data_IF_708804136585
#
_entry.id   IF_708804136585
#
_cell.length_a   1.000
_cell.length_b   1.000
_cell.length_c   1.000
_cell.angle_alpha   90.00
_cell.angle_beta   90.00
_cell.angle_gamma   90.00
#
_symmetry.space_group_name_H-M   'P 1'
#
loop_
_entity.id
_entity.type
_entity.pdbx_description
1 polymer ?
#
# COMPACT_ATOMS: atom_id res chain seq x y z
N UNK A 1 -16.39 10.97 5.02
CA UNK A 1 -15.57 10.63 3.49
C UNK A 1 -15.05 9.44 3.72
N UNK A 2 -15.19 8.51 2.49
CA UNK A 2 -14.94 7.45 2.84
C UNK A 2 -13.10 7.34 2.54
N UNK A 3 -12.35 6.90 3.10
CA UNK A 3 -10.92 6.53 2.76
C UNK A 3 -10.42 4.87 2.44
N UNK A 4 -9.60 4.88 1.40
CA UNK A 4 -9.31 3.39 0.99
C UNK A 4 -7.53 4.13 1.15
N UNK A 5 -7.23 2.65 2.16
CA UNK A 5 -5.88 2.41 2.40
C UNK A 5 -5.64 1.11 0.79
N UNK A 6 -3.98 2.28 0.18
CA UNK A 6 -3.75 1.40 -0.80
C UNK A 6 -2.16 1.02 -0.45
N UNK A 7 -2.06 -0.63 -0.51
CA UNK A 7 -0.54 -0.83 0.15
C UNK A 7 0.25 -0.63 -1.25
N UNK A 8 1.41 0.64 -1.06
CA UNK A 8 2.57 0.44 -2.53
C UNK A 8 3.78 0.17 -2.18
N UNK A 9 4.75 -0.96 -3.37
CA UNK A 9 5.52 -1.33 -3.38
C UNK A 9 5.87 -1.17 -4.78
N UNK A 10 7.06 -2.14 -5.16
CA UNK A 10 7.62 -1.88 -6.11
C UNK A 10 6.69 -3.01 -7.29
N UNK A 11 5.62 -3.30 -7.54
CA UNK A 11 5.20 -4.24 -8.08
C UNK A 11 4.29 -3.65 -8.83
N UNK A 12 3.73 -4.48 -10.01
CA UNK A 12 2.29 -3.78 -10.97
C UNK A 12 1.52 -4.13 -10.34
N UNK A 13 1.00 -4.89 -9.40
CA UNK A 13 -0.47 -5.25 -9.08
C UNK A 13 -0.40 -4.38 -8.06
N UNK A 14 0.46 -3.62 -7.22
CA UNK A 14 -0.04 -2.32 -6.58
C UNK A 14 -0.03 -1.15 -7.40
N UNK A 15 -0.06 -0.95 -8.85
CA UNK A 15 -0.10 0.43 -9.23
C UNK A 15 -1.67 0.21 -9.64
N UNK A 16 -2.02 -1.18 -9.98
CA UNK A 16 -3.56 -1.48 -10.85
C UNK A 16 -4.33 -1.04 -9.47
N UNK A 17 -3.83 -1.58 -7.98
CA UNK A 17 -4.74 -1.43 -6.86
C UNK A 17 -4.69 -0.02 -6.43
N UNK A 18 -3.95 0.83 -6.75
CA UNK A 18 -3.48 2.49 -6.75
C UNK A 18 -5.34 3.13 -7.62
N UNK A 19 -4.79 2.72 -9.03
CA UNK A 19 -6.38 3.01 -9.61
C UNK A 19 -7.25 2.85 -9.47
N UNK A 20 -7.40 1.76 -9.28
CA UNK A 20 -9.10 1.15 -8.54
C UNK A 20 -9.25 1.89 -7.45
N UNK A 21 -8.58 2.45 -6.40
CA UNK A 21 -8.56 3.20 -4.97
C UNK A 21 -9.06 4.86 -5.19
N UNK A 22 -8.38 5.45 -6.28
CA UNK A 22 -8.44 6.71 -6.71
C UNK A 22 -9.57 6.89 -8.07
N UNK A 23 -9.92 5.53 -8.36
CA UNK A 23 -11.34 6.22 -9.15
C UNK A 23 -12.24 5.45 -8.43
N UNK A 24 -12.42 4.84 -7.00
CA UNK A 24 -13.53 4.81 -6.51
C UNK A 24 -13.48 5.61 -5.27
N UNK A 25 -12.32 6.63 -4.97
CA UNK A 25 -12.72 7.51 -4.05
C UNK A 25 -12.91 8.93 -4.80
N UNK A 26 -12.55 8.97 -6.38
CA UNK A 26 -13.24 9.78 -6.59
C UNK A 26 -14.81 9.91 -6.64
N UNK A 27 -15.30 8.96 -6.98
CA UNK A 27 -16.74 8.66 -7.55
C UNK A 27 -17.29 8.54 -6.09
N UNK A 28 -16.92 7.91 -5.14
CA UNK A 28 -17.48 8.68 -3.79
C UNK A 28 -17.40 10.05 -2.71
N UNK A 29 -16.81 10.75 -3.67
CA UNK A 29 -16.27 11.44 -2.78
C UNK A 29 -15.20 11.56 -1.52
N UNK A 30 -14.70 10.31 -1.21
CA UNK A 30 -13.40 10.54 -0.74
C UNK A 30 -11.99 10.38 -0.30
N UNK A 31 -11.37 9.93 0.01
CA UNK A 31 -9.89 10.42 -0.43
C UNK A 31 -9.13 8.69 -0.06
N UNK A 32 -7.62 8.46 -0.49
CA UNK A 32 -6.81 7.93 -0.41
C UNK A 32 -6.04 7.83 0.70
N UNK A 33 -5.46 6.76 1.27
CA UNK A 33 -4.08 6.64 2.33
C UNK A 33 -3.34 5.89 1.43
N UNK A 34 -1.72 6.41 0.97
CA UNK A 34 -1.14 5.32 0.69
C UNK A 34 -0.30 4.83 1.69
N UNK A 35 -0.02 3.49 1.73
CA UNK A 35 1.36 3.01 3.12
C UNK A 35 2.24 2.58 1.97
N UNK A 36 3.50 3.12 2.16
CA UNK A 36 4.35 2.71 1.38
C UNK A 36 5.54 1.64 1.85
N UNK A 37 5.35 0.62 1.75
CA UNK A 37 6.20 -0.42 2.74
C UNK A 37 8.07 -0.57 2.23
N UNK A 38 8.53 -0.23 3.18
CA UNK A 38 10.01 -0.67 2.80
C UNK A 38 10.60 -1.62 2.93
N UNK A 39 10.96 -2.50 2.37
CA UNK A 39 11.38 -4.22 1.98
C UNK A 39 12.17 -4.18 3.12
N UNK A 40 11.85 -5.43 3.61
CA UNK A 40 13.27 -5.65 5.15
C UNK A 40 14.30 -5.87 4.34
N UNK A 41 15.81 -5.55 4.19
CA UNK A 41 16.50 -5.89 3.73
C UNK A 41 17.83 -7.08 4.89
N UNK A 42 17.29 -8.25 4.48
CA UNK A 42 17.98 -9.03 5.08
C UNK A 42 19.31 -9.21 4.47
N UNK A 43 20.16 -8.73 4.33
CA UNK A 43 21.66 -8.41 4.17
C UNK A 43 22.44 -8.07 5.33
N UNK A 44 23.15 -9.25 5.57
CA UNK A 44 24.34 -9.39 6.64
C UNK A 44 25.36 -8.79 6.46
N UNK A 45 25.45 -7.24 6.18
CA UNK A 45 26.83 -7.05 5.67
C UNK A 45 27.29 -6.32 6.38
N UNK A 46 28.49 -5.36 6.54
CA UNK A 46 28.95 -4.29 7.88
C UNK A 46 27.63 -2.96 7.85
N UNK A 47 27.84 -2.81 9.40
CA UNK A 47 26.97 -2.14 10.01
C UNK A 47 26.85 -0.89 9.17
N UNK A 48 27.40 0.32 7.93
CA UNK A 48 27.32 1.25 7.92
C UNK A 48 26.99 0.93 6.15
N UNK A 49 27.15 -0.56 5.87
CA UNK A 49 26.33 -0.43 4.49
C UNK A 49 25.39 -0.92 4.36
N UNK A 50 24.88 -1.89 5.80
CA UNK A 50 23.14 -2.15 5.68
C UNK A 50 22.58 -0.98 6.49
N UNK A 51 23.06 0.37 6.88
CA UNK A 51 22.12 1.52 7.00
C UNK A 51 22.42 2.26 5.45
N UNK A 52 23.07 2.12 4.98
CA UNK A 52 22.72 3.04 3.44
C UNK A 52 22.12 2.16 2.45
N UNK A 53 22.06 0.52 2.66
CA UNK A 53 20.69 -0.19 2.00
C UNK A 53 19.88 0.20 2.78
N UNK A 54 19.05 0.16 3.49
CA UNK A 54 17.91 0.48 4.37
C UNK A 54 17.58 2.18 4.03
N UNK A 55 18.37 2.92 3.98
CA UNK A 55 18.04 4.51 3.56
C UNK A 55 17.83 4.34 1.85
N UNK A 56 18.63 4.00 1.20
CA UNK A 56 18.37 3.76 0.03
C UNK A 56 16.72 3.41 -0.51
N UNK A 57 16.50 2.09 0.12
CA UNK A 57 15.41 1.52 0.18
C UNK A 57 13.72 2.46 0.57
N UNK A 58 14.21 3.02 1.77
CA UNK A 58 13.39 4.30 1.73
C UNK A 58 13.02 5.49 1.33
N UNK A 59 14.26 6.06 0.62
CA UNK A 59 13.86 6.96 -0.10
C UNK A 59 13.44 6.58 -1.73
N UNK A 60 13.69 5.43 -2.07
CA UNK A 60 12.75 4.93 -3.21
C UNK A 60 11.55 4.17 -2.75
N UNK A 61 10.36 3.81 -1.90
CA UNK A 61 9.89 3.87 -1.33
C UNK A 61 8.84 5.27 -1.37
N UNK A 62 9.50 6.18 -0.74
CA UNK A 62 8.93 7.37 -0.62
C UNK A 62 8.79 8.57 -1.91
N UNK A 63 9.82 8.14 -2.92
CA UNK A 63 9.41 8.49 -3.98
C UNK A 63 8.49 7.79 -4.60
N UNK A 64 9.00 6.90 -4.97
CA UNK A 64 7.08 6.06 -4.59
C UNK A 64 6.03 5.94 -4.94
N UNK A 65 5.86 6.35 -3.64
CA UNK A 65 4.64 7.01 -3.16
C UNK A 65 4.22 8.56 -3.10
N UNK A 66 4.91 9.36 -3.19
CA UNK A 66 5.01 10.90 -4.09
C UNK A 66 4.69 10.75 -5.51
N UNK A 67 4.99 9.88 -6.25
CA UNK A 67 4.82 9.92 -8.02
C UNK A 67 3.17 9.02 -7.52
N UNK A 68 3.01 8.29 -7.44
CA UNK A 68 1.47 7.80 -6.59
C UNK A 68 0.69 9.04 -6.56
N UNK A 69 1.19 9.96 -5.22
CA UNK A 69 0.13 10.92 -4.99
C UNK A 69 -0.03 12.03 -5.59
N UNK A 70 1.14 12.27 -6.92
CA UNK A 70 0.41 13.34 -8.05
C UNK A 70 -0.20 12.69 -9.04
N UNK A 71 -0.24 11.44 -9.14
CA UNK A 71 -1.70 10.72 -10.04
C UNK A 71 -2.89 11.10 -9.31
N UNK A 72 -2.50 10.69 -8.00
CA UNK A 72 -4.39 11.06 -7.94
C UNK A 72 -4.40 12.19 -7.73
N UNK A 73 -3.55 13.27 -7.39
CA UNK A 73 -4.29 14.61 -6.99
C UNK A 73 -4.35 15.14 -8.47
N UNK A 74 -3.94 14.71 -9.68
CA UNK A 74 -4.19 15.26 -10.64
C UNK A 74 -5.62 14.28 -11.60
N UNK A 75 -5.82 13.38 -11.04
CA UNK A 75 -7.27 12.23 -11.20
C UNK A 75 -8.64 12.89 -10.81
N UNK A 76 -8.23 13.34 -9.41
CA UNK A 76 -9.33 13.79 -8.23
C UNK A 76 -9.28 15.08 -7.66
N UNK A 77 -8.35 15.96 -7.56
CA UNK A 77 -8.21 17.07 -7.26
C UNK A 77 -7.91 17.24 -5.50
N UNK A 78 -7.40 16.25 -5.00
CA UNK A 78 -7.40 15.76 -3.32
C UNK A 78 -6.18 15.24 -3.31
N UNK A 79 -5.41 15.75 -2.56
CA UNK A 79 -3.89 15.31 -2.15
C UNK A 79 -4.14 14.10 -1.28
N UNK A 80 -3.49 12.56 -1.68
CA UNK A 80 -3.70 11.17 -0.61
C UNK A 80 -2.84 11.65 0.95
N UNK A 81 -3.02 11.10 1.64
CA UNK A 81 -2.30 11.00 2.92
C UNK A 81 -1.11 10.22 2.56
N UNK A 82 0.30 10.24 2.75
CA UNK A 82 1.16 9.19 2.63
C UNK A 82 1.94 8.80 3.78
N UNK A 83 2.08 7.76 3.99
CA UNK A 83 2.63 7.26 4.67
C UNK A 83 4.02 6.30 4.70
N UNK A 84 5.15 5.96 5.06
CA UNK A 84 6.13 4.91 4.65
C UNK A 84 6.68 4.13 5.85
N UNK A 85 6.60 2.80 5.97
CA UNK A 85 6.95 2.27 7.03
C UNK A 85 7.94 1.30 6.80
N UNK A 86 8.92 1.08 7.18
CA UNK A 86 9.59 -0.04 7.38
C UNK A 86 9.62 -1.35 8.62
N UNK A 87 9.52 -2.94 8.18
CA UNK A 87 9.20 -3.65 8.67
C UNK A 87 8.30 -4.95 7.87
N UNK A 88 8.12 -5.58 8.94
CA UNK A 88 6.42 -6.83 7.91
C UNK A 88 6.10 -6.10 7.64
N UNK A 89 5.28 -6.27 6.09
CA UNK A 89 3.95 -5.81 5.51
C UNK A 89 2.74 -6.18 6.35
N UNK A 90 2.57 -7.19 6.61
CA UNK A 90 1.57 -7.51 7.77
C UNK A 90 0.84 -6.87 8.59
N UNK A 91 2.18 -7.00 9.00
CA UNK A 91 2.09 -6.08 10.56
C UNK A 91 1.91 -4.71 10.51
N UNK A 92 2.59 -4.19 9.56
CA UNK A 92 2.72 -2.62 9.56
C UNK A 92 1.12 -2.45 8.94
N UNK A 93 0.86 -3.20 7.71
CA UNK A 93 -1.20 -2.92 7.75
C UNK A 93 -1.84 -2.97 8.26
N UNK A 94 -1.57 -3.70 9.26
CA UNK A 94 -2.56 -4.14 10.84
C UNK A 94 -2.63 -2.64 11.68
N UNK A 95 -1.08 -2.63 12.21
CA UNK A 95 -0.71 -1.36 12.89
C UNK A 95 -1.63 -0.39 12.58
N UNK A 96 -1.44 -0.04 11.10
CA UNK A 96 -1.86 1.56 10.26
C UNK A 96 -3.28 1.12 9.94
N UNK A 97 -4.33 0.10 10.12
CA UNK A 97 -5.59 0.17 10.58
C UNK A 97 -6.16 0.15 11.88
N UNK A 98 -5.22 -0.34 12.95
CA UNK A 98 -5.41 -0.04 14.25
C UNK A 98 -5.70 1.24 14.45
N UNK A 99 -4.57 2.41 14.06
CA UNK A 99 -4.59 4.01 14.11
C UNK A 99 -5.24 4.47 13.78
N UNK A 100 -6.00 3.85 12.70
CA UNK A 100 -6.49 4.82 12.06
C UNK A 100 -8.22 4.15 11.62
N UNK A 101 -8.80 4.27 12.51
CA UNK A 101 -10.02 3.50 12.68
C UNK A 101 -11.11 4.01 11.47
N UNK A 102 -10.94 5.35 10.68
CA UNK A 102 -11.94 5.82 9.76
C UNK A 102 -11.87 5.03 8.37
N UNK A 103 -10.72 4.50 8.04
CA UNK A 103 -10.09 3.70 6.96
C UNK A 103 -11.63 3.39 6.61
N UNK A 104 -12.33 3.15 5.40
CA UNK A 104 -13.29 2.43 5.01
C UNK A 104 -13.04 1.14 4.41
N UNK A 105 -11.98 0.93 3.98
CA UNK A 105 -11.18 -0.25 3.11
C UNK A 105 -10.01 -0.34 2.82
N UNK A 106 -9.43 -1.37 2.82
CA UNK A 106 -8.14 -2.12 2.26
C UNK A 106 -8.25 -2.25 1.29
N UNK A 107 -7.43 -1.96 0.28
CA UNK A 107 -7.36 -1.97 -1.01
C UNK A 107 -5.78 -2.94 -1.37
N UNK A 108 -5.92 -3.91 -1.84
CA UNK A 108 -4.77 -4.56 -2.10
C UNK A 108 -4.88 -5.34 -3.52
N UNK A 109 -3.46 -5.15 -4.23
CA UNK A 109 -3.31 -6.00 -5.87
C UNK A 109 -3.34 -7.27 -5.40
N UNK A 110 -3.16 -7.97 -6.42
CA UNK A 110 -3.38 -9.49 -6.47
C UNK A 110 -2.27 -9.56 -7.84
N UNK A 111 -1.28 -10.64 -7.28
CA UNK A 111 0.35 -10.84 -8.26
C UNK A 111 -0.69 -11.72 -9.05
N UNK A 112 -0.58 -11.69 -11.31
CA UNK A 112 -1.41 -12.20 -12.02
C UNK A 112 -0.94 -13.73 -11.92
N UNK A 113 0.14 -14.17 -11.42
CA UNK A 113 0.62 -15.51 -11.56
C UNK A 113 1.99 -15.41 -10.37
N UNK A 114 2.32 -17.20 -10.14
CA UNK A 114 2.56 -17.97 -8.97
C UNK A 114 1.97 -17.11 -7.19
N UNK A 115 1.18 -17.39 -7.55
CA UNK A 115 -0.04 -17.07 -6.15
C UNK A 115 -0.58 -15.25 -5.96
N UNK A 116 -1.35 -14.72 -5.63
CA UNK A 116 -1.24 -13.06 -5.21
C UNK A 116 -0.87 -12.69 -4.22
N UNK A 117 0.13 -13.20 -4.23
CA UNK A 117 1.05 -12.31 -2.94
C UNK A 117 0.90 -12.51 -1.45
N UNK A 118 1.74 -12.35 -0.83
CA UNK A 118 1.62 -12.93 0.72
C UNK A 118 1.12 -11.49 1.86
N UNK A 119 0.67 -10.50 1.31
CA UNK A 119 -0.21 -9.74 2.04
C UNK A 119 -1.59 -9.81 1.31
N UNK A 120 -1.91 -10.39 0.30
CA UNK A 120 -3.49 -10.89 0.00
C UNK A 120 -3.54 -12.35 0.59
N UNK A 121 -2.55 -13.47 0.75
CA UNK A 121 -3.06 -14.45 1.30
C UNK A 121 -2.94 -14.39 2.41
N UNK A 122 -2.77 -13.43 3.62
CA UNK A 122 -2.40 -12.94 5.13
C UNK A 122 -3.85 -12.94 5.15
N UNK A 123 -4.59 -11.51 4.98
CA UNK A 123 -5.65 -10.41 4.94
C UNK A 123 -6.53 -11.08 4.36
N UNK A 124 -6.85 -12.16 3.62
CA UNK A 124 -7.72 -12.99 2.91
C UNK A 124 -8.14 -14.07 4.33
N UNK A 125 -7.31 -14.59 4.89
CA UNK A 125 -7.72 -15.53 6.16
C UNK A 125 -7.67 -14.96 6.95
N UNK A 126 -7.21 -13.39 7.28
CA UNK A 126 -7.85 -13.06 8.49
C UNK A 126 -8.90 -11.74 8.43
N UNK A 127 -9.98 -11.90 7.26
CA UNK A 127 -10.95 -11.28 6.39
C UNK A 127 -12.00 -11.30 7.72
N UNK A 128 -12.37 -12.10 8.33
CA UNK A 128 -13.15 -12.17 9.05
C UNK A 128 -13.00 -11.17 10.85
N UNK A 129 -11.98 -11.02 11.01
CA UNK A 129 -11.67 -10.25 12.33
C UNK A 129 -11.18 -8.97 12.03
N UNK A 130 -10.94 -8.33 10.70
CA UNK A 130 -10.50 -7.46 10.20
C UNK A 130 -11.41 -6.02 10.44
N UNK A 131 -11.13 -4.60 10.87
CA UNK A 131 -11.87 -3.85 11.00
C UNK A 131 -12.75 -2.88 9.99
N UNK A 132 -12.25 -3.56 8.85
CA UNK A 132 -12.87 -2.71 7.24
C UNK A 132 -12.68 -3.62 6.43
N UNK A 133 -13.62 -3.88 4.83
CA UNK A 133 -13.51 -4.57 4.10
C UNK A 133 -12.00 -4.81 3.55
N UNK A 134 -11.67 -5.74 2.23
CA UNK A 134 -10.73 -5.92 1.61
C UNK A 134 -11.20 -5.84 0.47
N UNK A 135 -10.58 -5.13 -0.64
CA UNK A 135 -10.52 -5.30 -1.94
C UNK A 135 -9.77 -6.03 -2.62
N UNK A 136 -9.58 -7.09 -3.26
CA UNK A 136 -8.61 -7.49 -3.78
C UNK A 136 -8.55 -7.14 -5.40
N UNK A 137 -7.59 -6.82 -6.12
CA UNK A 137 -7.66 -5.99 -6.94
C UNK A 137 -6.78 -6.87 -8.17
N UNK A 138 -7.11 -7.87 -9.50
CA UNK A 138 -6.25 -8.50 -10.21
C UNK A 138 -5.22 -7.84 -11.02
N UNK A 139 -3.94 -7.66 -10.80
CA UNK A 139 -3.05 -7.33 -10.98
C UNK A 139 -3.05 -7.58 -12.28
N UNK A 140 -3.80 -7.96 -13.38
CA UNK A 140 -3.69 -7.74 -14.92
C UNK A 140 -5.03 -7.08 -15.33
N UNK A 141 -5.96 -6.80 -14.62
CA UNK A 141 -7.02 -5.65 -14.69
C UNK A 141 -6.79 -4.37 -15.30
N UNK A 142 -7.54 -3.71 -15.96
CA UNK A 142 -6.63 -2.62 -16.91
C UNK A 142 -7.57 -1.52 -17.05
#
# INVERSE_FOLDING_TARGET
MRIYLVVMDETEEAKTALRFASVRARETGGGVHILALVPRQSFSAFGAVQATIEQEAAERADELAHAAAGTIFAESGRMPTIAVRSGGGKDMVADYLDANPDIAALVLGAAPTGGPGPLVTHFAQEAGSLPCPVYIIPGSLT
#
